data_IF_271540912722
#
_entry.id   IF_271540912722
#
_cell.length_a   1.000
_cell.length_b   1.000
_cell.length_c   1.000
_cell.angle_alpha   90.00
_cell.angle_beta   90.00
_cell.angle_gamma   90.00
#
_symmetry.space_group_name_H-M   'P 1'
#
loop_
_entity.id
_entity.type
_entity.pdbx_description
1 polymer ?
#
# COMPACT_ATOMS: atom_id res chain seq x y z
N UNK A 1 -23.91 25.72 -0.27
CA UNK A 1 -22.79 26.24 -1.08
C UNK A 1 -21.61 26.02 0.08
N UNK A 2 -20.47 25.05 -0.29
CA UNK A 2 -19.12 25.25 0.57
C UNK A 2 -18.67 26.30 0.53
N UNK A 3 -18.76 26.96 1.81
CA UNK A 3 -17.87 27.86 1.86
C UNK A 3 -16.43 27.39 2.55
N UNK A 4 -15.61 27.89 1.37
CA UNK A 4 -13.78 27.59 1.36
C UNK A 4 -13.29 28.56 2.00
N UNK A 5 -12.64 28.39 3.22
CA UNK A 5 -11.47 29.63 3.96
C UNK A 5 -10.65 29.38 3.95
N UNK A 6 -9.98 30.21 2.87
CA UNK A 6 -8.59 30.41 2.50
C UNK A 6 -7.78 30.89 4.04
N UNK A 7 -6.93 30.52 4.36
CA UNK A 7 -5.51 31.37 5.30
C UNK A 7 -4.93 31.46 4.87
N UNK A 8 -4.45 32.80 4.91
CA UNK A 8 -3.25 33.66 4.41
C UNK A 8 -1.94 33.53 5.90
N UNK A 9 -0.92 33.01 5.32
CA UNK A 9 0.51 32.88 6.31
C UNK A 9 1.24 33.93 5.88
N UNK A 10 1.66 34.90 7.12
CA UNK A 10 2.53 35.98 6.96
C UNK A 10 3.11 34.95 8.29
N UNK A 11 4.78 35.32 8.10
CA UNK A 11 6.11 34.88 8.96
C UNK A 11 6.68 35.60 8.99
N UNK A 12 6.93 36.39 10.53
CA UNK A 12 8.06 37.28 10.87
C UNK A 12 9.18 36.44 11.65
N UNK A 13 10.24 37.15 11.36
CA UNK A 13 11.50 36.75 12.17
C UNK A 13 11.71 37.91 13.20
N UNK A 14 11.64 37.47 14.71
CA UNK A 14 11.65 38.60 15.67
C UNK A 14 13.56 37.76 16.16
N UNK A 15 14.10 38.92 16.19
CA UNK A 15 15.98 38.99 16.80
C UNK A 15 15.39 39.29 18.07
N UNK A 16 16.17 38.61 18.93
CA UNK A 16 16.02 38.61 20.35
C UNK A 16 16.05 40.34 21.02
N UNK A 17 14.68 40.64 21.19
CA UNK A 17 14.74 41.83 21.65
C UNK A 17 15.59 41.56 23.24
N UNK A 18 17.01 42.44 23.51
CA UNK A 18 17.51 42.44 24.74
C UNK A 18 19.02 42.41 24.94
N UNK A 19 19.96 42.31 23.07
CA UNK A 19 21.12 42.66 23.56
C UNK A 19 21.63 42.96 21.53
N UNK A 20 21.59 44.36 22.13
CA UNK A 20 22.20 44.93 20.93
C UNK A 20 23.91 44.49 20.76
N UNK A 21 24.27 43.51 20.32
CA UNK A 21 25.51 43.10 20.31
C UNK A 21 25.66 41.70 19.01
N UNK A 22 26.29 42.38 17.70
CA UNK A 22 26.18 41.74 16.95
C UNK A 22 27.39 40.78 17.20
N UNK A 23 26.78 39.35 17.27
CA UNK A 23 27.80 38.12 17.21
C UNK A 23 28.19 37.65 15.49
N UNK A 24 29.38 37.57 15.30
CA UNK A 24 29.73 37.10 13.92
C UNK A 24 29.69 35.45 13.95
N UNK A 25 28.93 34.64 13.30
CA UNK A 25 28.46 33.91 13.06
C UNK A 25 27.64 33.14 13.84
N UNK A 26 26.25 33.64 13.70
CA UNK A 26 25.14 32.94 14.09
C UNK A 26 24.47 32.34 13.00
N UNK A 27 24.49 30.52 13.82
CA UNK A 27 23.54 29.25 12.87
C UNK A 27 22.50 29.23 13.55
N UNK A 28 21.23 29.56 12.27
CA UNK A 28 19.87 29.68 12.65
C UNK A 28 19.61 27.78 13.32
N UNK A 29 19.49 27.75 14.56
CA UNK A 29 18.55 26.58 15.26
C UNK A 29 16.92 26.79 15.08
N UNK A 30 16.48 25.61 15.44
CA UNK A 30 14.95 25.31 15.23
C UNK A 30 14.27 26.27 16.18
N UNK A 31 15.07 26.38 16.85
CA UNK A 31 14.92 27.45 18.51
C UNK A 31 14.78 28.73 17.88
N UNK A 32 14.93 29.38 16.50
CA UNK A 32 14.84 30.49 16.10
C UNK A 32 13.34 31.05 15.55
N UNK A 33 13.10 30.12 15.25
CA UNK A 33 11.12 30.31 14.44
C UNK A 33 10.08 30.87 15.34
N UNK A 34 9.83 32.03 15.39
CA UNK A 34 8.28 31.90 16.30
C UNK A 34 7.40 32.23 14.96
N UNK A 35 6.09 31.01 15.06
CA UNK A 35 5.35 31.12 14.41
C UNK A 35 4.16 31.48 14.77
N UNK A 36 3.75 32.75 14.71
CA UNK A 36 2.22 33.07 15.43
C UNK A 36 0.97 32.92 14.03
N UNK A 37 -0.02 32.73 14.90
CA UNK A 37 -1.16 31.72 13.91
C UNK A 37 -1.82 33.21 14.70
N UNK A 38 -2.53 33.48 13.38
CA UNK A 38 -3.86 34.47 13.99
C UNK A 38 -5.18 34.32 13.16
N UNK A 39 -6.24 33.55 13.93
CA UNK A 39 -7.17 33.87 13.72
C UNK A 39 -7.87 35.16 13.41
N UNK A 40 -8.04 35.65 11.84
CA UNK A 40 -9.10 36.79 11.86
C UNK A 40 -10.34 36.24 11.32
N UNK A 41 -11.36 36.16 12.40
CA UNK A 41 -12.99 35.81 11.99
C UNK A 41 -13.91 36.81 11.20
N UNK A 42 -13.63 36.96 9.98
CA UNK A 42 -14.84 37.54 9.19
C UNK A 42 -16.73 37.28 9.96
N UNK A 43 -16.90 38.18 10.56
CA UNK A 43 -18.50 37.45 11.29
C UNK A 43 -19.39 36.75 10.17
N UNK A 44 -19.49 35.57 10.25
CA UNK A 44 -21.15 35.14 9.60
C UNK A 44 -21.37 34.33 10.27
N UNK A 45 -22.94 34.10 11.13
CA UNK A 45 -23.77 33.15 11.20
C UNK A 45 -23.87 31.69 11.41
N UNK A 46 -24.69 31.05 11.97
CA UNK A 46 -24.67 29.59 11.90
C UNK A 46 -23.39 28.34 11.99
N UNK A 47 -22.94 28.14 13.21
CA UNK A 47 -21.81 27.19 13.15
C UNK A 47 -22.88 25.85 13.30
N UNK A 48 -23.13 24.72 12.19
CA UNK A 48 -23.80 23.44 12.43
C UNK A 48 -22.83 22.58 12.80
N UNK A 49 -22.79 21.99 13.85
CA UNK A 49 -22.09 20.05 13.99
C UNK A 49 -21.55 19.42 13.29
N UNK A 50 -20.77 19.55 11.79
CA UNK A 50 -21.12 18.47 11.33
C UNK A 50 -19.68 18.86 10.02
N UNK A 51 -18.94 19.73 10.85
CA UNK A 51 -17.60 20.79 10.01
C UNK A 51 -16.59 19.60 10.82
N UNK A 52 -15.88 18.69 9.63
CA UNK A 52 -14.99 18.48 9.71
C UNK A 52 -13.39 18.95 9.34
N UNK A 53 -12.79 19.11 10.28
CA UNK A 53 -11.57 20.35 9.87
C UNK A 53 -10.07 19.64 9.84
N UNK A 54 -9.40 20.03 8.42
CA UNK A 54 -8.49 19.06 8.18
C UNK A 54 -7.20 20.82 9.36
N UNK A 55 -6.18 19.87 9.80
CA UNK A 55 -5.48 20.74 10.22
C UNK A 55 -4.35 20.25 9.06
N UNK A 56 -3.62 21.12 8.41
CA UNK A 56 -2.16 20.80 7.67
C UNK A 56 -1.24 21.41 8.46
N UNK A 57 -0.12 20.28 8.95
CA UNK A 57 1.24 20.53 9.53
C UNK A 57 2.28 20.64 7.72
N UNK A 58 2.90 21.71 7.89
CA UNK A 58 3.79 22.12 7.20
C UNK A 58 5.29 21.49 7.78
N UNK A 59 6.19 20.51 6.65
CA UNK A 59 8.10 20.71 7.23
C UNK A 59 8.51 22.37 6.47
N UNK A 60 9.08 22.79 7.20
CA UNK A 60 9.19 23.88 6.75
C UNK A 60 11.24 23.91 6.36
N UNK A 61 11.56 23.90 5.63
CA UNK A 61 13.31 23.70 5.62
C UNK A 61 13.80 25.50 5.21
N UNK A 62 14.77 25.54 6.26
CA UNK A 62 15.38 26.37 6.76
C UNK A 62 16.92 26.52 5.78
N UNK A 63 17.16 27.42 4.83
CA UNK A 63 18.62 28.12 4.34
C UNK A 63 19.23 29.51 4.88
N UNK A 64 20.72 28.71 5.31
CA UNK A 64 20.96 29.80 5.44
C UNK A 64 21.91 30.47 4.54
N UNK A 65 21.57 31.43 3.57
CA UNK A 65 22.51 32.34 2.75
C UNK A 65 23.39 32.98 3.48
N UNK A 66 24.54 33.01 3.44
CA UNK A 66 25.73 34.03 3.80
C UNK A 66 25.40 35.47 4.24
N UNK A 67 24.21 35.88 4.08
CA UNK A 67 24.24 37.34 4.47
C UNK A 67 22.61 37.18 5.53
N UNK A 68 23.11 37.07 6.69
CA UNK A 68 22.47 36.62 8.00
C UNK A 68 20.84 36.73 8.04
N UNK A 69 20.13 36.07 7.27
CA UNK A 69 18.95 36.02 6.64
C UNK A 69 18.75 34.76 6.11
N UNK A 70 17.80 34.17 7.35
CA UNK A 70 16.94 32.71 6.99
C UNK A 70 15.81 32.84 5.92
N UNK A 71 16.02 32.07 5.37
CA UNK A 71 14.66 31.82 4.04
C UNK A 71 14.10 30.61 3.99
N UNK A 72 12.93 30.16 3.81
CA UNK A 72 12.25 28.99 3.63
C UNK A 72 12.41 28.42 2.27
N UNK A 73 13.04 27.19 1.82
CA UNK A 73 13.12 26.21 0.77
C UNK A 73 12.49 25.55 0.46
N UNK A 74 11.06 25.28 1.08
CA UNK A 74 9.95 24.18 0.56
C UNK A 74 9.33 24.16 2.02
N UNK A 75 7.68 24.24 1.83
CA UNK A 75 6.66 23.34 2.39
C UNK A 75 6.40 22.67 1.86
N UNK A 76 6.40 21.21 2.72
CA UNK A 76 5.62 19.91 2.01
C UNK A 76 4.33 19.93 3.57
N UNK A 77 3.08 19.73 3.43
CA UNK A 77 1.89 19.63 4.24
C UNK A 77 1.21 18.39 4.29
N UNK A 78 1.34 17.73 5.39
CA UNK A 78 0.41 16.65 5.83
C UNK A 78 -1.08 16.79 5.96
N UNK A 79 -1.91 16.02 5.98
CA UNK A 79 -3.18 15.83 6.66
C UNK A 79 -3.40 14.17 7.66
N UNK A 80 -3.68 14.84 8.65
CA UNK A 80 -4.19 14.03 9.76
C UNK A 80 -5.75 13.63 9.24
N UNK A 81 -6.37 12.22 10.14
CA UNK A 81 -7.81 11.65 9.95
C UNK A 81 -7.79 11.41 10.86
N UNK A 82 -9.49 11.73 11.84
CA UNK A 82 -9.78 10.90 12.46
C UNK A 82 -10.98 9.70 12.34
N UNK A 83 -10.54 8.56 12.38
CA UNK A 83 -11.66 7.19 12.44
C UNK A 83 -11.87 7.05 13.80
N UNK A 84 -13.52 6.36 13.91
CA UNK A 84 -13.95 6.14 15.09
C UNK A 84 -13.55 6.68 16.66
N UNK A 85 -13.53 8.06 16.57
CA UNK A 85 -13.03 9.30 17.92
C UNK A 85 -11.27 8.96 17.90
N UNK A 86 -10.62 8.38 17.01
CA UNK A 86 -9.39 8.60 17.29
C UNK A 86 -8.90 9.08 16.20
N UNK A 87 -7.48 9.84 16.25
CA UNK A 87 -6.62 11.00 15.22
C UNK A 87 -5.31 10.27 15.02
N UNK A 88 -5.04 9.92 13.54
CA UNK A 88 -4.10 9.48 13.25
C UNK A 88 -2.95 10.35 11.84
N UNK A 89 -1.15 9.79 12.53
CA UNK A 89 -0.78 10.67 11.62
C UNK A 89 0.13 9.82 10.84
N UNK A 90 0.47 10.11 9.70
CA UNK A 90 1.68 9.55 8.79
C UNK A 90 2.94 9.05 9.55
N UNK A 91 3.51 7.84 9.12
CA UNK A 91 4.50 7.56 9.92
C UNK A 91 5.62 8.52 9.72
N UNK A 92 6.08 8.60 10.73
CA UNK A 92 7.12 9.40 11.50
C UNK A 92 6.49 10.93 11.93
N UNK A 93 5.32 11.57 12.50
CA UNK A 93 4.97 12.57 12.67
C UNK A 93 4.74 12.68 14.24
N UNK A 94 5.17 13.19 14.92
CA UNK A 94 4.49 13.19 16.27
C UNK A 94 3.38 14.29 17.03
N UNK A 95 2.03 13.95 16.90
CA UNK A 95 0.54 15.14 17.12
C UNK A 95 0.94 15.74 18.83
N UNK A 96 0.65 16.81 18.76
CA UNK A 96 0.68 17.60 19.40
C UNK A 96 -0.17 18.93 19.90
N UNK A 97 -1.26 18.46 20.80
CA UNK A 97 -2.15 20.06 21.01
C UNK A 97 -1.70 19.70 22.50
N UNK A 98 -1.43 21.43 22.96
CA UNK A 98 -1.14 21.70 23.95
C UNK A 98 -2.34 22.52 24.73
N UNK A 99 -2.51 22.52 26.12
CA UNK A 99 -3.26 23.76 27.27
C UNK A 99 -1.65 23.53 28.34
N UNK A 100 -1.99 24.65 29.00
CA UNK A 100 -1.27 25.33 30.20
C UNK A 100 -1.80 24.33 31.67
N UNK A 101 -0.48 24.11 32.09
CA UNK A 101 -1.04 23.82 33.79
C UNK A 101 -1.16 25.22 34.79
N UNK A 102 -1.91 24.85 35.63
CA UNK A 102 -1.66 26.13 36.54
C UNK A 102 -0.80 25.76 37.28
N UNK A 103 0.27 27.13 37.35
CA UNK A 103 1.71 27.20 37.73
C UNK A 103 2.15 26.97 39.33
N UNK A 104 0.28 27.45 40.34
CA UNK A 104 0.42 27.77 41.47
C UNK A 104 -0.08 26.06 42.16
N UNK A 105 -0.96 25.67 41.72
CA UNK A 105 -1.74 24.39 42.12
C UNK A 105 -1.06 23.04 42.04
N UNK A 106 -0.33 23.14 41.01
CA UNK A 106 0.58 21.79 40.27
C UNK A 106 -0.98 20.47 39.68
N UNK A 107 -1.93 21.04 39.47
CA UNK A 107 -3.58 20.16 39.33
C UNK A 107 -4.02 21.18 37.88
N UNK A 108 -4.55 20.15 36.90
CA UNK A 108 -4.80 20.46 35.61
C UNK A 108 -6.55 20.51 35.87
N UNK A 109 -7.02 21.91 34.85
CA UNK A 109 -8.29 22.11 35.20
C UNK A 109 -9.69 20.84 34.34
N UNK A 110 -8.93 19.89 34.30
CA UNK A 110 -9.98 18.53 34.22
C UNK A 110 -9.41 17.29 35.02
N UNK A 111 -10.28 16.84 35.26
CA UNK A 111 -9.95 15.48 36.37
C UNK A 111 -9.42 14.46 36.06
N UNK A 112 -9.09 13.91 34.37
CA UNK A 112 -8.85 13.45 33.74
C UNK A 112 -7.53 13.65 33.02
N UNK A 113 -6.46 14.62 33.82
CA UNK A 113 -5.08 14.93 32.93
C UNK A 113 -3.67 14.40 34.37
N UNK A 114 -2.57 14.23 33.32
CA UNK A 114 -1.20 13.97 33.88
C UNK A 114 -0.65 15.31 33.75
N UNK A 115 0.15 16.23 35.13
CA UNK A 115 0.98 17.07 34.79
C UNK A 115 2.63 16.64 34.67
N UNK A 116 3.35 16.66 33.92
CA UNK A 116 4.92 16.31 33.83
C UNK A 116 6.19 17.57 34.16
N UNK A 117 6.90 17.34 35.37
CA UNK A 117 7.72 18.28 35.33
C UNK A 117 9.42 18.14 34.58
N UNK A 118 9.36 19.59 34.28
CA UNK A 118 10.84 18.90 33.65
C UNK A 118 11.70 19.34 34.19
N UNK A 119 12.45 18.97 35.13
CA UNK A 119 13.37 20.15 35.68
C UNK A 119 14.53 19.97 35.16
N UNK A 120 14.69 21.44 34.14
CA UNK A 120 15.92 21.93 33.71
C UNK A 120 15.49 23.24 32.82
N UNK A 121 15.26 24.22 33.61
CA UNK A 121 15.34 25.78 33.23
C UNK A 121 14.17 25.95 32.00
N UNK A 122 13.06 25.62 32.53
CA UNK A 122 12.03 26.36 31.88
C UNK A 122 11.11 25.93 33.25
N UNK A 123 9.99 27.02 33.39
CA UNK A 123 8.29 27.11 34.48
C UNK A 123 7.39 27.02 33.46
N UNK A 124 7.82 25.74 32.56
CA UNK A 124 6.11 25.35 31.79
C UNK A 124 6.12 23.54 32.30
N UNK A 125 5.22 23.73 32.98
CA UNK A 125 4.84 22.33 33.07
C UNK A 125 3.30 22.13 32.31
N UNK A 126 3.32 20.93 31.28
CA UNK A 126 2.15 20.52 30.42
C UNK A 126 1.47 19.24 31.35
N UNK A 127 0.21 19.63 30.98
CA UNK A 127 -1.13 18.50 31.18
C UNK A 127 -1.35 18.08 30.03
N UNK A 128 -0.98 16.37 29.79
CA UNK A 128 -2.12 15.73 28.94
C UNK A 128 -2.88 14.79 29.46
N UNK A 129 -3.85 15.26 28.52
CA UNK A 129 -5.23 14.63 28.28
C UNK A 129 -5.24 13.20 29.14
N UNK A 130 -5.89 12.23 29.78
CA UNK A 130 -5.69 10.62 29.61
C UNK A 130 -6.55 10.24 28.04
N UNK A 131 -6.72 11.25 27.40
CA UNK A 131 -6.96 10.46 25.72
C UNK A 131 -6.55 11.24 24.84
N UNK A 132 -5.26 12.05 25.03
CA UNK A 132 -4.25 12.00 24.54
C UNK A 132 -3.06 11.08 24.68
N UNK A 133 -3.28 9.78 25.48
CA UNK A 133 -2.48 8.62 25.56
C UNK A 133 -3.06 7.66 24.56
N UNK A 134 -4.01 8.39 23.73
CA UNK A 134 -4.03 7.35 22.91
C UNK A 134 -3.11 7.66 21.98
N UNK A 135 -2.22 6.90 21.94
CA UNK A 135 -0.99 6.87 21.06
C UNK A 135 -1.04 7.19 19.48
N UNK A 136 -0.15 7.72 18.80
CA UNK A 136 -0.01 7.77 17.46
C UNK A 136 0.55 6.45 17.69
N UNK A 137 -0.41 5.42 17.36
CA UNK A 137 0.00 4.13 17.21
C UNK A 137 0.14 3.79 15.72
N UNK A 138 1.76 3.70 16.14
CA UNK A 138 2.66 2.67 15.15
C UNK A 138 2.23 1.54 14.99
N UNK A 139 2.19 0.70 13.70
CA UNK A 139 1.57 -0.48 13.51
C UNK A 139 0.12 -0.22 13.07
N UNK A 140 -0.43 -1.88 13.45
CA UNK A 140 -1.44 -2.21 12.72
C UNK A 140 -2.76 -2.07 13.61
N UNK A 141 -3.49 -1.84 12.80
CA UNK A 141 -5.08 -0.81 13.14
C UNK A 141 -6.31 -1.70 12.66
N UNK A 142 -7.43 -2.42 12.77
CA UNK A 142 -8.32 -3.37 12.85
C UNK A 142 -9.39 -2.45 11.91
N UNK A 143 -9.88 -2.70 10.86
CA UNK A 143 -10.47 -2.05 10.28
C UNK A 143 -11.76 -2.49 9.53
N UNK A 144 -12.44 -3.36 11.02
CA UNK A 144 -13.45 -4.11 10.68
C UNK A 144 -13.55 -5.59 9.51
N UNK A 145 -14.11 -6.06 9.71
CA UNK A 145 -14.17 -7.56 9.21
C UNK A 145 -15.10 -7.37 7.49
N UNK A 146 -14.86 -7.96 6.59
CA UNK A 146 -15.51 -8.57 5.87
C UNK A 146 -16.85 -9.67 5.62
N UNK A 147 -18.14 -9.29 5.19
CA UNK A 147 -19.03 -10.29 5.18
C UNK A 147 -18.21 -11.96 5.62
N UNK A 148 -17.53 -12.56 4.35
CA UNK A 148 -17.63 -13.24 4.44
C UNK A 148 -16.03 -13.32 4.67
N UNK A 149 -15.46 -14.83 5.16
CA UNK A 149 -14.01 -14.99 5.44
C UNK A 149 -13.52 -15.47 3.60
N UNK A 150 -12.02 -14.94 3.62
CA UNK A 150 -12.24 -15.23 2.14
C UNK A 150 -10.03 -15.05 2.32
N UNK A 151 -10.05 -16.26 1.13
CA UNK A 151 -8.29 -16.27 0.85
C UNK A 151 -8.28 -16.25 -0.73
N UNK A 152 -7.58 -15.98 -1.36
CA UNK A 152 -7.20 -16.59 -2.81
C UNK A 152 -8.18 -15.16 -3.51
N UNK A 153 -8.94 -14.27 -3.00
CA UNK A 153 -9.72 -13.14 -3.67
C UNK A 153 -8.72 -12.48 -3.85
N UNK A 154 -9.24 -11.33 -5.25
CA UNK A 154 -8.28 -9.67 -5.30
C UNK A 154 -8.97 -9.23 -5.00
N UNK A 155 -8.17 -7.89 -4.37
CA UNK A 155 -8.42 -6.43 -4.08
C UNK A 155 -7.97 -5.42 -4.65
N UNK A 156 -9.07 -4.49 -5.02
CA UNK A 156 -8.29 -3.35 -6.71
C UNK A 156 -8.88 -2.10 -5.92
N UNK A 157 -7.83 -1.23 -5.92
CA UNK A 157 -8.03 0.28 -5.74
C UNK A 157 -8.71 1.15 -6.80
N UNK A 158 -10.08 1.44 -6.49
CA UNK A 158 -10.64 2.32 -7.59
C UNK A 158 -10.24 3.71 -7.61
N UNK A 159 -10.60 4.21 -8.60
CA UNK A 159 -10.42 5.58 -9.01
C UNK A 159 -11.06 6.98 -8.15
N UNK A 160 -12.15 6.25 -7.43
CA UNK A 160 -12.60 7.06 -6.17
C UNK A 160 -12.30 6.70 -5.02
N UNK A 161 -10.72 5.97 -4.58
CA UNK A 161 -10.07 5.31 -3.84
C UNK A 161 -10.93 4.18 -2.73
N UNK A 162 -11.74 3.89 -3.38
CA UNK A 162 -12.23 2.30 -2.60
C UNK A 162 -11.44 1.26 -2.69
N UNK A 163 -11.65 -0.14 -2.07
CA UNK A 163 -11.28 -0.56 -2.45
C UNK A 163 -12.24 -1.83 -2.70
N UNK A 164 -11.89 -2.43 -3.78
CA UNK A 164 -12.97 -3.63 -4.25
C UNK A 164 -12.84 -5.47 -3.83
N UNK A 165 -12.92 -5.81 -3.23
CA UNK A 165 -11.98 -7.39 -2.91
C UNK A 165 -13.54 -7.98 -3.58
N UNK A 166 -12.93 -9.20 -4.95
CA UNK A 166 -14.13 -10.18 -5.56
C UNK A 166 -13.84 -11.20 -5.31
N UNK A 167 -14.66 -12.12 -5.21
CA UNK A 167 -14.35 -13.52 -4.94
C UNK A 167 -13.43 -14.43 -4.01
N UNK A 168 -12.76 -15.25 -4.20
CA UNK A 168 -12.13 -15.99 -2.96
C UNK A 168 -12.57 -17.15 -2.70
N UNK A 169 -12.32 -17.85 -1.50
CA UNK A 169 -12.88 -19.24 -1.31
C UNK A 169 -12.95 -19.16 0.31
N UNK A 170 -13.83 -19.46 1.06
CA UNK A 170 -14.66 -19.23 2.39
C UNK A 170 -14.82 -21.23 2.65
N UNK A 171 -13.78 -21.82 2.64
CA UNK A 171 -13.34 -23.27 3.26
C UNK A 171 -14.27 -24.53 2.30
N UNK A 172 -13.93 -24.04 0.86
CA UNK A 172 -14.18 -25.39 -0.08
C UNK A 172 -15.73 -24.48 -0.38
N UNK A 173 -15.52 -23.00 0.23
CA UNK A 173 -17.00 -22.27 -0.42
C UNK A 173 -16.43 -21.38 -1.54
N UNK A 174 -16.52 -21.57 -2.57
CA UNK A 174 -15.73 -20.81 -3.81
C UNK A 174 -16.86 -19.17 -3.43
N UNK A 175 -16.26 -17.93 -3.70
CA UNK A 175 -17.35 -17.02 -3.71
C UNK A 175 -17.05 -16.40 -4.83
N UNK A 176 -18.59 -16.15 -5.48
CA UNK A 176 -19.00 -14.76 -6.07
C UNK A 176 -19.22 -13.57 -5.77
N UNK A 177 -19.10 -13.24 -4.32
CA UNK A 177 -19.73 -12.23 -4.34
C UNK A 177 -18.49 -10.82 -3.68
N UNK A 178 -18.45 -9.75 -3.88
CA UNK A 178 -17.99 -9.11 -3.76
C UNK A 178 -18.17 -7.55 -2.91
N UNK A 179 -17.03 -7.13 -2.28
CA UNK A 179 -17.03 -6.11 -1.63
C UNK A 179 -16.28 -4.90 -1.41
N UNK A 180 -16.63 -3.66 -1.03
CA UNK A 180 -15.90 -2.44 -1.44
C UNK A 180 -15.78 -2.14 0.13
N UNK A 181 -14.15 -2.08 0.25
CA UNK A 181 -13.98 -1.55 1.68
C UNK A 181 -13.85 0.31 1.42
N UNK A 182 -14.72 1.20 2.09
CA UNK A 182 -14.27 2.65 2.30
C UNK A 182 -13.33 3.54 3.03
N UNK A 183 -12.12 3.84 2.59
CA UNK A 183 -11.04 3.84 3.21
C UNK A 183 -11.37 5.29 4.39
N UNK A 184 -12.43 6.37 3.52
CA UNK A 184 -12.98 7.21 4.20
C UNK A 184 -13.63 7.08 5.63
N UNK A 185 -14.43 5.92 5.70
CA UNK A 185 -15.32 5.88 6.72
C UNK A 185 -14.57 4.27 7.63
N UNK A 186 -14.03 3.62 6.80
CA UNK A 186 -13.57 2.80 7.69
C UNK A 186 -14.53 1.64 7.35
N UNK A 187 -15.41 1.64 6.77
CA UNK A 187 -17.06 0.48 6.04
C UNK A 187 -16.71 -0.21 5.11
N UNK A 188 -17.46 -1.31 5.34
CA UNK A 188 -17.04 -2.37 4.69
C UNK A 188 -18.90 -2.61 4.27
N UNK A 189 -19.02 -2.48 2.50
CA UNK A 189 -20.46 -2.61 1.97
C UNK A 189 -20.20 -3.91 0.78
N UNK A 190 -21.56 -4.49 0.75
CA UNK A 190 -21.58 -5.25 -0.47
C UNK A 190 -21.91 -4.72 -1.46
N UNK A 191 -21.33 -5.04 -2.67
CA UNK A 191 -22.05 -5.07 -3.86
C UNK A 191 -22.37 -6.05 -4.94
N UNK A 192 -22.83 -5.69 -6.19
CA UNK A 192 -23.37 -6.96 -6.94
C UNK A 192 -22.61 -7.85 -7.15
N UNK A 193 -23.23 -9.33 -7.18
CA UNK A 193 -21.99 -10.32 -7.49
C UNK A 193 -21.49 -10.96 -8.98
N UNK A 194 -20.70 -11.23 -8.83
CA UNK A 194 -20.03 -11.83 -10.29
C UNK A 194 -20.78 -13.54 -10.78
N UNK A 195 -21.17 -13.56 -11.87
CA UNK A 195 -22.06 -14.79 -12.28
C UNK A 195 -21.23 -15.82 -11.88
N UNK A 196 -19.72 -16.16 -12.09
CA UNK A 196 -19.27 -17.32 -11.71
C UNK A 196 -18.52 -16.95 -10.39
N UNK A 197 -18.21 -17.67 -9.46
CA UNK A 197 -17.42 -18.47 -8.31
C UNK A 197 -16.24 -18.29 -8.68
N UNK A 198 -15.32 -17.55 -8.30
CA UNK A 198 -13.97 -17.41 -8.33
C UNK A 198 -12.84 -17.29 -7.37
N UNK A 199 -11.24 -17.49 -7.45
CA UNK A 199 -10.87 -17.69 -6.07
C UNK A 199 -9.38 -17.90 -7.11
N UNK A 200 -8.61 -17.59 -6.95
CA UNK A 200 -7.19 -17.61 -7.37
C UNK A 200 -7.12 -17.08 -8.88
N UNK A 201 -8.20 -16.02 -9.04
CA UNK A 201 -8.54 -15.13 -10.43
C UNK A 201 -7.44 -14.42 -10.29
N UNK A 202 -7.00 -13.25 -11.55
CA UNK A 202 -6.87 -12.11 -11.20
C UNK A 202 -7.89 -10.77 -11.69
N UNK A 203 -7.44 -9.65 -11.48
CA UNK A 203 -8.35 -8.01 -11.54
C UNK A 203 -7.77 -7.35 -11.91
N UNK A 204 -7.80 -6.32 -12.78
CA UNK A 204 -6.94 -6.14 -13.45
C UNK A 204 -7.55 -4.31 -13.62
N UNK A 205 -7.77 -3.52 -13.16
CA UNK A 205 -8.23 -1.87 -13.46
C UNK A 205 -7.96 -1.56 -14.81
N UNK A 206 -8.80 -1.41 -15.83
CA UNK A 206 -8.35 -1.27 -17.16
C UNK A 206 -8.69 0.91 -17.07
N UNK A 207 -7.95 1.18 -18.19
CA UNK A 207 -8.07 2.70 -18.22
C UNK A 207 -9.82 3.43 -18.28
N UNK A 208 -10.57 2.73 -18.66
CA UNK A 208 -12.07 2.82 -18.46
C UNK A 208 -12.44 3.09 -16.85
N UNK A 209 -11.80 2.72 -15.81
CA UNK A 209 -12.34 2.52 -14.48
C UNK A 209 -12.90 1.46 -13.89
N UNK A 210 -12.81 0.81 -15.00
CA UNK A 210 -13.81 -0.99 -14.84
C UNK A 210 -12.30 -1.69 -14.40
N UNK A 211 -13.07 -2.78 -13.84
CA UNK A 211 -12.16 -4.00 -13.25
C UNK A 211 -12.55 -5.30 -13.76
N UNK A 212 -11.30 -5.53 -14.57
CA UNK A 212 -11.40 -6.68 -15.35
C UNK A 212 -11.12 -7.94 -14.45
N UNK A 213 -11.99 -9.38 -14.37
CA UNK A 213 -11.45 -10.38 -13.45
C UNK A 213 -12.12 -11.34 -14.63
N UNK A 214 -10.72 -12.52 -14.35
CA UNK A 214 -10.59 -13.09 -15.11
C UNK A 214 -9.72 -15.09 -14.82
N UNK A 215 -10.26 -15.46 -15.37
CA UNK A 215 -10.20 -17.20 -14.69
C UNK A 215 -10.40 -16.92 -13.37
N UNK A 216 -9.43 -17.86 -13.13
CA UNK A 216 -9.43 -18.68 -11.30
C UNK A 216 -10.25 -19.91 -11.52
N UNK A 217 -10.52 -20.30 -10.09
CA UNK A 217 -11.27 -21.75 -10.13
C UNK A 217 -12.31 -21.63 -9.70
N UNK A 218 -13.50 -22.25 -10.14
CA UNK A 218 -14.99 -22.18 -9.72
C UNK A 218 -15.58 -23.57 -9.12
N UNK A 219 -16.75 -23.68 -8.84
CA UNK A 219 -17.56 -24.47 -8.50
C UNK A 219 -17.33 -25.55 -8.92
N UNK A 220 -17.34 -25.73 -10.55
CA UNK A 220 -17.16 -26.89 -11.55
C UNK A 220 -16.07 -27.01 -11.87
N UNK A 221 -14.84 -26.37 -11.70
CA UNK A 221 -13.22 -26.22 -12.18
C UNK A 221 -12.74 -24.88 -12.44
N UNK A 222 -11.59 -25.13 -13.04
CA UNK A 222 -11.15 -24.00 -13.40
C UNK A 222 -11.84 -23.48 -14.54
N UNK A 223 -11.73 -22.06 -14.74
CA UNK A 223 -12.07 -21.01 -15.86
C UNK A 223 -11.49 -20.10 -16.60
N UNK A 224 -12.35 -20.50 -17.57
CA UNK A 224 -11.98 -19.19 -18.98
C UNK A 224 -12.79 -18.16 -19.21
N UNK A 225 -13.36 -18.13 -18.06
CA UNK A 225 -14.70 -17.24 -17.95
C UNK A 225 -13.98 -15.67 -17.64
N UNK A 226 -14.40 -14.43 -18.20
CA UNK A 226 -13.83 -13.13 -17.36
C UNK A 226 -14.94 -12.15 -17.40
N UNK A 227 -15.29 -11.35 -16.52
CA UNK A 227 -16.42 -10.10 -16.35
C UNK A 227 -15.58 -8.95 -15.86
N UNK A 228 -16.47 -8.41 -16.30
CA UNK A 228 -16.06 -6.70 -15.77
C UNK A 228 -17.43 -6.09 -14.97
N UNK A 229 -16.73 -4.84 -13.71
CA UNK A 229 -17.49 -4.85 -13.08
C UNK A 229 -17.17 -2.94 -13.38
N UNK A 230 -18.40 -2.89 -12.96
CA UNK A 230 -18.60 -1.38 -13.40
C UNK A 230 -18.80 -0.55 -12.05
N UNK A 231 -17.47 0.08 -11.76
CA UNK A 231 -17.99 0.63 -10.71
C UNK A 231 -18.87 2.16 -10.30
N UNK A 232 -19.45 2.53 -11.24
CA UNK A 232 -20.53 3.74 -11.39
C UNK A 232 -22.06 3.11 -11.37
N UNK A 233 -21.88 2.24 -11.63
CA UNK A 233 -23.33 1.64 -12.15
C UNK A 233 -24.00 0.39 -10.74
N UNK A 234 -22.44 -0.40 -10.28
CA UNK A 234 -22.42 -1.51 -8.95
C UNK A 234 -23.05 -2.70 -10.44
N UNK A 235 -22.18 -3.13 -11.00
CA UNK A 235 -22.89 -4.03 -11.79
C UNK A 235 -21.76 -4.95 -12.45
N UNK A 236 -21.79 -6.34 -12.69
CA UNK A 236 -20.96 -7.01 -13.39
C UNK A 236 -21.44 -6.97 -14.87
N UNK A 237 -20.56 -7.37 -15.68
CA UNK A 237 -21.02 -7.82 -17.42
C UNK A 237 -19.98 -8.78 -17.48
N UNK A 238 -20.69 -9.93 -18.31
CA UNK A 238 -19.64 -11.35 -18.94
C UNK A 238 -18.77 -10.55 -20.06
N UNK A 239 -17.52 -10.69 -20.71
CA UNK A 239 -16.81 -10.53 -21.60
C UNK A 239 -16.61 -12.17 -22.13
N UNK A 240 -15.62 -11.76 -23.32
CA UNK A 240 -15.44 -13.13 -24.46
C UNK A 240 -14.63 -13.79 -23.28
N UNK A 241 -14.66 -14.91 -23.79
CA UNK A 241 -13.76 -16.27 -22.53
C UNK A 241 -12.09 -16.29 -23.00
N UNK A 242 -11.68 -16.68 -21.94
CA UNK A 242 -10.17 -16.50 -22.21
C UNK A 242 -9.86 -18.03 -23.71
N UNK A 243 -8.98 -17.99 -24.22
CA UNK A 243 -8.70 -19.50 -24.64
C UNK A 243 -8.41 -20.20 -24.17
N UNK A 244 -7.53 -20.36 -23.02
CA UNK A 244 -7.47 -21.27 -21.94
C UNK A 244 -7.80 -20.93 -21.11
N UNK A 245 -8.75 -21.83 -19.95
CA UNK A 245 -8.57 -21.71 -18.43
C UNK A 245 -7.71 -21.53 -17.58
N UNK A 246 -7.40 -20.99 -17.07
CA UNK A 246 -6.48 -20.69 -15.75
C UNK A 246 -6.70 -19.92 -14.29
N UNK A 247 -5.82 -20.93 -13.27
CA UNK A 247 -6.14 -20.44 -12.37
C UNK A 247 -4.62 -20.31 -12.10
N UNK A 248 -4.17 -19.44 -11.02
CA UNK A 248 -2.85 -18.98 -10.80
C UNK A 248 -1.91 -18.39 -11.84
N UNK A 249 -2.18 -18.13 -12.77
CA UNK A 249 -1.85 -17.13 -13.69
C UNK A 249 -1.77 -15.64 -13.36
N UNK A 250 -1.06 -15.11 -13.73
CA UNK A 250 -0.64 -13.09 -13.36
C UNK A 250 -1.51 -12.28 -14.83
N UNK A 251 -1.71 -11.01 -14.43
CA UNK A 251 -2.33 -10.42 -15.22
C UNK A 251 -1.36 -9.10 -15.14
N UNK A 252 -1.70 -8.40 -16.04
CA UNK A 252 -0.70 -6.67 -16.12
C UNK A 252 -1.44 -5.94 -17.00
N UNK A 253 -1.77 -4.95 -16.80
CA UNK A 253 -2.07 -3.68 -18.17
C UNK A 253 -0.86 -3.41 -18.37
N UNK A 254 -0.97 -3.21 -19.70
CA UNK A 254 -0.13 -2.31 -20.68
C UNK A 254 -0.74 -1.08 -21.10
N UNK A 255 0.41 -0.52 -21.46
CA UNK A 255 1.06 0.77 -21.69
C UNK A 255 0.00 1.63 -22.94
N UNK A 256 -0.59 0.26 -23.62
CA UNK A 256 -1.74 0.28 -24.66
C UNK A 256 -3.21 0.59 -24.22
N UNK A 257 -3.79 -0.20 -22.78
CA UNK A 257 -4.34 -0.84 -22.25
C UNK A 257 -5.06 -1.81 -22.23
N UNK A 258 -4.34 -2.76 -23.20
CA UNK A 258 -4.93 -4.17 -22.96
C UNK A 258 -4.57 -4.50 -21.68
N UNK A 259 -4.95 -6.10 -21.55
CA UNK A 259 -4.54 -6.52 -20.38
C UNK A 259 -3.53 -8.20 -20.89
N UNK A 260 -2.50 -8.37 -20.38
CA UNK A 260 -1.86 -9.41 -20.97
C UNK A 260 -2.21 -10.27 -19.65
N UNK A 261 -1.85 -11.62 -19.82
CA UNK A 261 -2.47 -12.98 -19.38
C UNK A 261 -1.27 -13.98 -19.31
N UNK A 262 -0.61 -14.36 -18.46
CA UNK A 262 0.25 -15.17 -19.14
C UNK A 262 0.15 -16.49 -17.65
N UNK A 263 0.49 -17.63 -18.29
CA UNK A 263 0.71 -18.90 -17.39
C UNK A 263 -0.88 -19.51 -16.52
N UNK A 264 -0.35 -20.74 -15.70
CA UNK A 264 -1.42 -21.08 -15.12
C UNK A 264 -2.59 -21.30 -15.77
N UNK A 265 -2.80 -22.55 -15.96
CA UNK A 265 -3.70 -23.81 -16.40
C UNK A 265 -3.64 -25.23 -16.05
N UNK A 266 -4.44 -25.53 -15.11
CA UNK A 266 -4.33 -27.48 -14.44
C UNK A 266 -3.14 -27.73 -13.93
N UNK A 267 -2.00 -26.88 -13.64
CA UNK A 267 -0.77 -27.00 -13.51
C UNK A 267 -0.27 -25.33 -14.23
N UNK A 268 1.57 -25.89 -14.51
CA UNK A 268 1.91 -24.74 -15.37
C UNK A 268 1.80 -24.59 -16.94
N UNK A 269 1.72 -23.10 -17.52
CA UNK A 269 1.34 -23.34 -18.85
C UNK A 269 2.33 -22.31 -19.55
N UNK A 270 2.82 -22.36 -20.76
CA UNK A 270 3.79 -21.31 -21.11
C UNK A 270 2.90 -20.27 -21.92
N UNK A 271 1.68 -20.68 -22.25
CA UNK A 271 0.68 -19.83 -23.16
C UNK A 271 0.38 -18.81 -22.58
N UNK A 272 0.06 -17.56 -23.08
CA UNK A 272 0.00 -15.76 -23.34
C UNK A 272 -0.92 -15.61 -24.15
N UNK A 273 -2.20 -14.67 -23.50
CA UNK A 273 -2.88 -14.16 -23.62
C UNK A 273 -3.36 -12.83 -23.96
N UNK A 274 -3.70 -12.17 -24.87
CA UNK A 274 -3.95 -10.18 -24.54
C UNK A 274 -5.60 -10.74 -24.92
N UNK A 275 -6.07 -9.39 -23.09
CA UNK A 275 -7.47 -9.14 -23.57
C UNK A 275 -6.96 -7.72 -24.26
N UNK A 276 -8.17 -7.45 -25.26
CA UNK A 276 -8.40 -5.77 -26.12
C UNK A 276 -9.98 -5.26 -25.14
N UNK A 277 -9.75 -4.21 -24.49
CA UNK A 277 -11.04 -3.69 -23.62
C UNK A 277 -12.00 -3.29 -24.51
N UNK A 278 -11.23 -2.65 -25.84
CA UNK A 278 -12.02 -1.97 -26.86
C UNK A 278 -13.04 -2.83 -27.50
N UNK A 279 -12.43 -3.99 -28.02
CA UNK A 279 -13.45 -5.11 -28.56
C UNK A 279 -14.33 -5.92 -27.77
N UNK A 280 -13.77 -6.20 -26.10
CA UNK A 280 -14.21 -6.82 -25.61
C UNK A 280 -13.95 -8.70 -26.05
N UNK A 281 -12.55 -8.86 -26.60
CA UNK A 281 -12.12 -10.17 -26.96
C UNK A 281 -10.73 -10.46 -26.70
N UNK A 282 -10.14 -11.46 -26.49
CA UNK A 282 -9.03 -12.52 -26.42
C UNK A 282 -8.34 -12.99 -27.48
N UNK A 283 -6.97 -11.98 -27.56
CA UNK A 283 -5.98 -13.05 -28.82
C UNK A 283 -5.26 -13.53 -28.04
N UNK A 284 -4.18 -14.81 -28.76
CA UNK A 284 -3.17 -15.44 -28.53
C UNK A 284 -2.06 -14.88 -28.46
N UNK A 285 -1.12 -14.66 -27.41
CA UNK A 285 0.55 -14.21 -28.13
C UNK A 285 1.57 -15.37 -28.13
N UNK A 286 2.53 -15.13 -28.82
CA UNK A 286 3.62 -15.79 -28.82
C UNK A 286 3.94 -16.90 -26.98
N UNK A 287 4.25 -18.03 -27.22
CA UNK A 287 4.42 -18.47 -25.95
C UNK A 287 6.11 -18.14 -25.03
N UNK A 288 5.60 -18.13 -24.00
CA UNK A 288 6.84 -18.55 -22.93
C UNK A 288 7.93 -19.51 -23.15
N UNK A 289 8.46 -19.37 -23.14
CA UNK A 289 9.90 -21.11 -23.47
C UNK A 289 9.88 -21.36 -21.96
N UNK A 290 9.63 -21.09 -20.71
CA UNK A 290 9.22 -21.90 -19.61
C UNK A 290 7.50 -21.84 -19.13
N UNK A 291 7.30 -22.95 -18.93
CA UNK A 291 5.63 -23.03 -18.32
C UNK A 291 5.81 -22.83 -17.18
N UNK A 292 4.89 -21.51 -16.40
CA UNK A 292 4.60 -21.31 -14.87
C UNK A 292 3.53 -21.07 -14.39
N UNK A 293 3.27 -21.51 -13.00
CA UNK A 293 2.04 -20.89 -12.00
C UNK A 293 3.18 -20.38 -11.31
N UNK A 294 2.49 -19.71 -10.38
CA UNK A 294 2.34 -18.84 -9.22
C UNK A 294 3.88 -18.37 -9.20
N UNK A 295 4.34 -17.48 -10.85
CA UNK A 295 5.02 -16.39 -11.20
C UNK A 295 4.75 -14.71 -10.33
N UNK A 296 5.45 -14.44 -11.25
CA UNK A 296 4.98 -13.04 -10.89
C UNK A 296 5.21 -12.62 -12.09
N UNK A 297 4.52 -11.18 -12.26
CA UNK A 297 4.66 -10.10 -13.78
C UNK A 297 5.22 -8.92 -13.30
N UNK A 298 5.71 -7.93 -13.99
CA UNK A 298 6.15 -6.34 -13.62
C UNK A 298 6.05 -5.85 -14.93
N UNK A 299 5.45 -4.69 -15.11
CA UNK A 299 5.15 -3.60 -16.28
C UNK A 299 6.58 -3.25 -16.10
N UNK A 300 7.44 -3.01 -16.66
CA UNK A 300 8.48 -1.89 -16.75
C UNK A 300 8.41 -0.76 -16.98
N UNK A 301 9.73 0.27 -16.84
CA UNK A 301 9.38 1.41 -17.32
C UNK A 301 9.67 1.81 -18.73
N UNK A 302 10.28 0.76 -19.69
CA UNK A 302 10.38 0.42 -21.23
C UNK A 302 9.00 0.00 -21.84
N UNK A 303 8.16 -0.24 -20.81
CA UNK A 303 6.62 -1.02 -21.53
C UNK A 303 6.89 -2.47 -22.05
N UNK A 304 8.13 -3.27 -21.63
CA UNK A 304 8.38 -4.53 -21.23
C UNK A 304 7.91 -5.18 -19.88
N UNK A 305 7.20 -6.19 -20.13
CA UNK A 305 6.72 -7.17 -18.98
C UNK A 305 7.94 -8.23 -18.54
N UNK A 306 8.28 -8.07 -17.37
CA UNK A 306 9.30 -9.36 -16.54
C UNK A 306 8.52 -10.14 -16.19
N UNK A 307 8.43 -11.31 -16.65
CA UNK A 307 7.99 -12.41 -15.90
C UNK A 307 8.97 -13.00 -15.33
N UNK A 308 8.89 -13.86 -14.01
CA UNK A 308 10.31 -14.55 -12.89
C UNK A 308 9.27 -15.13 -12.53
N UNK A 309 10.30 -16.40 -12.60
CA UNK A 309 10.05 -17.91 -11.41
C UNK A 309 8.85 -18.33 -11.43
N UNK A 310 8.02 -19.20 -10.65
CA UNK A 310 7.13 -19.87 -10.77
C UNK A 310 7.60 -21.49 -10.88
N UNK A 311 6.37 -22.13 -10.93
CA UNK A 311 6.62 -23.80 -11.30
C UNK A 311 6.58 -24.48 -12.41
N UNK A 312 7.16 -25.75 -12.56
CA UNK A 312 6.87 -26.21 -13.99
C UNK A 312 7.74 -25.64 -15.28
N UNK A 313 8.70 -25.55 -14.88
CA UNK A 313 9.84 -25.15 -15.82
C UNK A 313 10.65 -24.60 -14.97
N UNK A 314 12.09 -23.91 -15.53
CA UNK A 314 13.30 -23.50 -14.82
C UNK A 314 12.84 -22.58 -13.52
N UNK A 315 12.48 -22.64 -12.69
CA UNK A 315 11.63 -21.92 -11.31
C UNK A 315 12.60 -20.50 -10.81
N UNK A 316 14.03 -20.39 -11.48
CA UNK A 316 14.65 -19.41 -11.49
C UNK A 316 14.99 -18.76 -12.48
N UNK A 317 14.77 -19.16 -13.94
CA UNK A 317 14.56 -18.33 -14.66
C UNK A 317 13.59 -17.10 -15.30
N UNK A 318 13.60 -15.98 -15.97
CA UNK A 318 12.95 -14.85 -16.33
C UNK A 318 12.84 -14.89 -17.62
N UNK A 319 11.88 -14.10 -18.00
CA UNK A 319 11.82 -13.75 -19.23
C UNK A 319 11.00 -12.32 -19.43
N UNK A 320 11.27 -11.21 -20.95
CA UNK A 320 10.37 -10.48 -21.04
C UNK A 320 9.71 -10.59 -22.12
N UNK A 321 8.17 -10.17 -22.03
CA UNK A 321 7.45 -9.97 -22.80
C UNK A 321 7.26 -8.48 -24.09
N UNK A 322 7.64 -7.92 -25.10
CA UNK A 322 7.47 -6.95 -26.15
C UNK A 322 6.28 -7.09 -25.80
N UNK A 323 5.22 -5.90 -25.70
CA UNK A 323 4.05 -5.91 -26.13
C UNK A 323 4.03 -5.39 -27.91
N UNK A 324 4.89 -4.58 -28.28
CA UNK A 324 4.88 -3.92 -29.86
C UNK A 324 5.15 -5.08 -31.03
N UNK A 325 5.87 -6.14 -30.68
CA UNK A 325 6.08 -7.46 -31.32
C UNK A 325 5.21 -8.50 -31.08
N UNK A 326 4.59 -8.82 -29.78
CA UNK A 326 3.85 -10.15 -29.15
C UNK A 326 4.93 -11.21 -28.55
N UNK A 327 5.96 -11.61 -28.83
CA UNK A 327 7.37 -11.81 -28.56
C UNK A 327 7.69 -11.75 -27.14
N UNK A 328 8.09 -13.10 -26.74
CA UNK A 328 9.06 -13.44 -25.53
C UNK A 328 10.82 -13.33 -25.73
N UNK A 329 11.44 -13.39 -24.94
CA UNK A 329 12.88 -13.66 -24.78
C UNK A 329 13.42 -13.66 -23.59
N UNK A 330 14.25 -14.24 -23.69
CA UNK A 330 15.20 -14.71 -21.95
C UNK A 330 15.71 -13.77 -21.52
N UNK A 331 16.15 -13.71 -19.93
CA UNK A 331 16.63 -12.48 -19.51
C UNK A 331 17.48 -13.18 -18.65
N UNK A 332 18.70 -12.61 -18.06
CA UNK A 332 19.20 -13.08 -16.91
C UNK A 332 18.70 -13.84 -15.74
N UNK A 333 19.04 -14.75 -15.13
CA UNK A 333 17.97 -16.05 -14.53
C UNK A 333 18.82 -15.41 -12.26
N UNK A 334 17.47 -15.62 -11.80
CA UNK A 334 17.95 -15.17 -10.37
C UNK A 334 19.06 -16.50 -9.97
N UNK A 335 19.44 -16.43 -8.95
CA UNK A 335 20.22 -17.01 -8.06
C UNK A 335 19.30 -18.28 -7.42
N UNK A 336 18.42 -18.22 -6.65
CA UNK A 336 17.35 -19.14 -5.93
C UNK A 336 16.32 -19.56 -7.41
N UNK A 337 15.73 -20.62 -6.99
CA UNK A 337 14.47 -20.91 -7.66
C UNK A 337 13.70 -20.42 -6.33
N UNK A 338 12.35 -19.87 -7.05
CA UNK A 338 11.23 -19.14 -6.53
C UNK A 338 9.96 -19.23 -7.20
N UNK A 339 9.06 -19.96 -6.47
CA UNK A 339 7.65 -19.89 -6.56
C UNK A 339 6.68 -19.03 -5.19
N UNK A 340 5.86 -18.71 -5.56
CA UNK A 340 4.81 -17.62 -4.85
C UNK A 340 5.57 -16.42 -4.16
N UNK A 341 6.50 -15.89 -4.40
CA UNK A 341 7.38 -14.87 -4.16
C UNK A 341 6.30 -13.02 -4.48
N UNK A 342 6.96 -12.29 -4.09
CA UNK A 342 6.24 -11.43 -4.41
C UNK A 342 7.43 -10.45 -5.60
N UNK A 343 7.03 -9.50 -6.46
CA UNK A 343 7.99 -8.65 -7.42
C UNK A 343 7.39 -7.31 -7.17
N UNK A 344 8.55 -6.40 -6.80
CA UNK A 344 7.75 -5.19 -6.69
C UNK A 344 8.98 -3.79 -7.56
N UNK A 345 8.21 -3.22 -8.58
CA UNK A 345 9.30 -2.18 -9.70
C UNK A 345 9.21 -1.03 -8.38
N UNK A 346 10.24 -0.92 -8.39
CA UNK A 346 10.76 0.07 -7.68
C UNK A 346 11.12 1.87 -7.80
N UNK A 347 11.33 2.56 -7.69
CA UNK A 347 11.27 4.37 -8.28
C UNK A 347 12.24 4.32 -9.53
N UNK A 348 13.85 3.47 -8.81
CA UNK A 348 14.08 3.42 -9.50
C UNK A 348 14.78 2.69 -11.09
N UNK A 349 13.79 1.99 -11.31
CA UNK A 349 13.18 1.11 -12.23
C UNK A 349 13.60 -0.22 -12.29
N UNK A 350 14.12 -1.13 -11.08
CA UNK A 350 14.99 -2.08 -10.82
C UNK A 350 13.43 -2.83 -9.95
N UNK A 351 13.51 -4.16 -10.44
CA UNK A 351 12.38 -4.78 -9.83
C UNK A 351 13.08 -5.90 -8.66
N UNK A 352 12.53 -5.82 -7.11
CA UNK A 352 13.06 -6.46 -6.16
C UNK A 352 11.65 -7.52 -6.00
N UNK A 353 12.89 -8.24 -6.28
CA UNK A 353 12.08 -9.66 -6.13
C UNK A 353 12.62 -10.70 -4.61
N UNK A 354 11.58 -10.60 -3.91
CA UNK A 354 11.36 -11.09 -2.33
C UNK A 354 10.60 -12.45 -1.95
N UNK A 355 11.48 -13.35 -0.82
CA UNK A 355 10.65 -14.59 -0.48
C UNK A 355 10.29 -15.39 -1.51
N UNK A 356 9.21 -16.44 -1.36
CA UNK A 356 8.92 -17.17 -2.22
C UNK A 356 9.33 -18.79 -1.54
N UNK A 357 9.36 -19.36 -2.44
CA UNK A 357 9.41 -21.34 -1.39
C UNK A 357 10.09 -21.61 -3.00
N UNK A 358 11.37 -22.31 -2.58
CA UNK A 358 12.70 -22.35 -3.65
C UNK A 358 12.98 -24.27 -3.17
N UNK A 359 13.85 -24.87 -3.74
CA UNK A 359 14.51 -25.87 -3.80
C UNK A 359 14.28 -26.68 -2.47
N UNK A 360 15.08 -25.38 -1.62
CA UNK A 360 15.01 -26.01 -0.16
C UNK A 360 14.45 -25.63 1.13
N UNK A 361 13.26 -25.16 0.41
CA UNK A 361 12.23 -24.81 1.29
C UNK A 361 11.92 -23.35 0.91
N UNK A 362 11.11 -22.40 1.97
CA UNK A 362 11.24 -21.05 2.25
C UNK A 362 12.04 -20.23 2.13
N UNK A 363 12.43 -19.16 1.51
CA UNK A 363 13.58 -18.35 0.99
C UNK A 363 13.03 -16.96 2.17
N UNK A 364 14.11 -16.24 2.65
CA UNK A 364 13.79 -14.82 3.21
C UNK A 364 14.97 -14.01 2.35
N UNK A 365 15.36 -14.63 1.16
CA UNK A 365 16.35 -13.94 0.36
C UNK A 365 15.75 -12.98 -0.53
N UNK A 366 16.50 -11.81 -0.92
CA UNK A 366 15.95 -10.98 -1.74
C UNK A 366 16.87 -10.67 -3.44
N UNK A 367 16.22 -11.00 -4.13
CA UNK A 367 17.23 -10.55 -5.51
C UNK A 367 16.73 -8.92 -6.15
N UNK A 368 17.99 -8.59 -6.93
CA UNK A 368 17.24 -7.33 -7.49
C UNK A 368 17.35 -7.08 -9.12
N UNK A 369 16.64 -7.21 -9.52
CA UNK A 369 16.73 -7.17 -11.59
C UNK A 369 16.87 -5.80 -11.88
N UNK A 370 17.81 -5.74 -12.73
CA UNK A 370 18.34 -4.30 -13.39
C UNK A 370 17.81 -4.62 -14.87
N UNK A 371 16.72 -3.82 -15.56
CA UNK A 371 16.12 -3.69 -16.99
C UNK A 371 17.06 -3.38 -17.76
N UNK A 372 17.94 -2.80 -17.51
CA UNK A 372 19.03 -1.82 -18.31
C UNK A 372 19.71 -2.61 -18.93
N UNK A 373 19.98 -3.70 -17.93
CA UNK A 373 21.82 -5.33 -18.28
C UNK A 373 20.98 -6.58 -18.51
N UNK A 374 19.47 -6.75 -17.78
CA UNK A 374 19.05 -7.75 -17.70
C UNK A 374 19.80 -9.01 -16.86
N UNK A 375 20.32 -8.22 -15.60
CA UNK A 375 21.38 -8.77 -14.77
C UNK A 375 20.52 -8.82 -12.95
N UNK A 376 20.71 -10.10 -12.51
CA UNK A 376 20.16 -10.30 -11.17
C UNK A 376 21.24 -9.99 -9.77
N UNK A 377 20.88 -8.84 -8.94
CA UNK A 377 22.00 -8.82 -7.78
C UNK A 377 21.52 -9.66 -6.68
N UNK A 378 21.81 -10.30 -5.77
CA UNK A 378 21.60 -10.58 -4.74
C UNK A 378 21.03 -9.52 -3.52
N UNK A 379 20.54 -9.14 -2.39
CA UNK A 379 20.34 -7.87 -1.98
C UNK A 379 20.05 -8.70 -0.02
N UNK A 380 20.34 -8.10 1.00
CA UNK A 380 19.67 -8.19 2.15
C UNK A 380 18.50 -8.85 1.68
N UNK A 381 18.40 -9.54 2.93
CA UNK A 381 18.01 -11.16 3.16
C UNK A 381 16.59 -10.05 4.27
N UNK A 382 15.61 -11.00 4.31
CA UNK A 382 14.51 -9.91 4.96
C UNK A 382 14.57 -11.23 6.46
N UNK A 383 13.98 -10.93 7.58
CA UNK A 383 14.35 -11.65 8.98
C UNK A 383 13.60 -12.90 9.08
N UNK A 384 12.36 -12.95 8.42
CA UNK A 384 11.89 -14.30 8.20
C UNK A 384 11.27 -14.53 6.50
N UNK A 385 11.69 -15.85 6.52
CA UNK A 385 10.89 -16.94 5.14
C UNK A 385 9.73 -16.69 5.11
N UNK A 386 9.41 -16.73 3.98
CA UNK A 386 8.00 -16.42 3.67
C UNK A 386 7.78 -16.64 2.43
N UNK A 387 6.39 -17.66 1.92
CA UNK A 387 5.88 -17.40 0.89
C UNK A 387 4.60 -17.09 1.00
N UNK A 388 3.78 -16.65 0.04
CA UNK A 388 2.31 -16.08 -0.17
C UNK A 388 1.98 -15.03 0.63
N UNK A 389 3.14 -13.97 0.68
CA UNK A 389 3.02 -12.92 1.37
C UNK A 389 2.92 -11.72 0.53
N UNK A 390 1.97 -10.41 0.99
CA UNK A 390 1.93 -9.15 0.01
C UNK A 390 3.59 -8.45 -0.32
N UNK A 391 3.73 -7.71 -0.92
CA UNK A 391 4.61 -6.20 -0.71
C UNK A 391 3.77 -5.34 -1.52
N UNK A 392 4.00 -4.44 -0.71
CA UNK A 392 3.17 -2.68 -1.01
C UNK A 392 4.55 -2.11 -1.33
N UNK A 393 4.76 -0.99 -2.60
CA UNK A 393 5.73 0.06 -2.89
C UNK A 393 4.59 0.90 -2.10
N UNK A 394 5.23 1.75 -1.26
CA UNK A 394 4.94 2.95 -0.45
C UNK A 394 5.10 4.22 -1.22
N UNK A 395 4.68 5.24 -1.13
CA UNK A 395 4.48 6.41 -1.58
C UNK A 395 6.37 6.93 -1.62
N UNK A 396 6.86 6.41 -0.21
CA UNK A 396 8.40 7.28 0.04
C UNK A 396 9.16 6.06 -0.34
N UNK A 397 9.10 5.26 -1.46
CA UNK A 397 9.89 4.19 -1.99
C UNK A 397 10.30 3.20 -1.17
N UNK A 398 9.77 3.28 -0.06
CA UNK A 398 9.81 1.93 0.75
C UNK A 398 9.30 0.65 0.32
N UNK A 399 9.87 -0.73 0.64
CA UNK A 399 8.79 -1.88 0.34
C UNK A 399 8.25 -2.68 1.70
N UNK A 400 6.82 -2.34 1.92
CA UNK A 400 6.15 -3.06 2.93
C UNK A 400 5.82 -4.68 2.71
N UNK A 401 6.54 -5.31 3.20
CA UNK A 401 6.26 -6.63 3.40
C UNK A 401 5.39 -7.47 4.50
N UNK A 402 3.99 -8.37 4.00
CA UNK A 402 3.77 -8.96 5.06
C UNK A 402 3.06 -9.92 4.73
N UNK A 403 2.92 -10.70 5.88
CA UNK A 403 2.04 -12.04 6.09
C UNK A 403 2.77 -13.14 5.45
N UNK A 404 2.18 -14.18 4.97
CA UNK A 404 2.53 -15.20 4.34
C UNK A 404 3.00 -16.56 5.21
N UNK A 405 3.29 -17.58 4.71
CA UNK A 405 3.95 -19.24 5.32
C UNK A 405 5.24 -18.72 5.17
N UNK A 406 5.81 -18.85 6.51
CA UNK A 406 7.34 -19.07 6.58
C UNK A 406 7.19 -21.45 7.41
N UNK A 407 8.20 -21.04 8.21
CA UNK A 407 7.95 -22.40 9.14
C UNK A 407 6.77 -22.52 10.21
N UNK A 408 5.71 -21.20 9.62
CA UNK A 408 4.45 -21.23 10.30
C UNK A 408 4.06 -20.01 10.00
N UNK A 409 2.53 -19.91 9.73
CA UNK A 409 1.73 -18.75 9.33
C UNK A 409 2.56 -17.15 9.99
N UNK A 410 2.54 -16.26 9.60
CA UNK A 410 3.43 -15.27 9.82
C UNK A 410 2.04 -14.33 10.01
N UNK A 411 2.34 -13.25 10.97
CA UNK A 411 1.56 -11.61 11.44
C UNK A 411 2.63 -10.49 11.10
N UNK A 412 4.08 -11.16 11.01
CA UNK A 412 5.21 -10.15 11.37
C UNK A 412 5.01 -9.72 9.72
N UNK A 413 5.42 -7.46 9.64
CA UNK A 413 5.78 -7.22 8.83
C UNK A 413 7.23 -6.93 8.55
N UNK A 414 7.68 -6.90 7.32
CA UNK A 414 8.94 -5.64 7.51
C UNK A 414 8.86 -4.93 6.39
N UNK A 415 10.08 -4.04 6.59
CA UNK A 415 9.81 -2.74 5.50
C UNK A 415 11.43 -2.65 4.92
N UNK A 416 11.70 -3.02 3.73
CA UNK A 416 12.81 -2.61 3.13
C UNK A 416 12.94 -0.94 1.74
N UNK A 417 14.29 -0.90 2.90
CA UNK A 417 14.83 0.46 2.40
C UNK A 417 15.65 0.65 1.23
N UNK A 418 15.27 0.88 -0.31
CA UNK A 418 16.28 0.73 -1.25
C UNK A 418 17.22 2.28 -1.65
N UNK A 419 17.12 2.61 -0.70
CA UNK A 419 18.60 3.30 -0.25
C UNK A 419 19.97 3.26 0.35
N UNK A 420 19.03 2.18 0.97
CA UNK A 420 19.81 1.79 2.20
C UNK A 420 20.63 0.50 2.02
N UNK A 421 19.64 -0.07 1.35
CA UNK A 421 19.86 -1.89 0.97
C UNK A 421 19.07 -2.77 2.54
N UNK A 422 18.98 -2.28 3.14
CA UNK A 422 18.54 -2.95 4.28
C UNK A 422 16.58 -2.78 4.86
N UNK A 423 16.47 -4.21 5.58
CA UNK A 423 15.78 -4.34 6.06
C UNK A 423 15.12 -4.18 7.63
N UNK A 424 13.86 -3.42 7.95
CA UNK A 424 13.83 -3.70 9.08
C UNK A 424 12.17 -4.45 9.81
N UNK A 425 12.09 -4.91 10.82
CA UNK A 425 11.13 -5.27 11.41
C UNK A 425 10.05 -3.65 11.69
N UNK A 426 8.62 -3.95 11.48
CA UNK A 426 7.38 -3.13 11.69
C UNK A 426 6.67 -3.70 12.74
N UNK A 427 5.83 -2.84 13.33
CA UNK A 427 4.81 -3.92 13.86
C UNK A 427 4.45 -4.90 13.42
N UNK A 428 3.50 -5.90 14.37
CA UNK A 428 2.79 -7.42 13.95
C UNK A 428 1.40 -6.78 13.06
N UNK A 429 0.79 -7.54 12.63
CA UNK A 429 -0.68 -7.59 12.20
C UNK A 429 -1.24 -8.33 13.31
N UNK A 430 -2.67 -8.00 13.43
CA UNK A 430 -3.22 -9.09 15.03
C UNK A 430 -3.74 -10.03 14.28
N UNK A 431 -3.97 -10.46 13.23
CA UNK A 431 -3.94 -11.37 12.26
C UNK A 431 -2.73 -12.42 12.05
N UNK A 432 -2.40 -13.75 12.02
CA UNK A 432 -2.07 -14.43 10.71
C UNK A 432 -2.60 -14.66 9.59
N UNK A 433 -1.81 -14.48 8.55
CA UNK A 433 -2.33 -14.32 7.58
C UNK A 433 -1.65 -15.16 6.07
N UNK A 434 -2.02 -15.92 5.20
CA UNK A 434 -1.51 -15.77 3.73
C UNK A 434 -2.21 -15.52 2.78
N UNK A 435 -2.48 -15.78 1.26
CA UNK A 435 -2.79 -15.87 0.39
C UNK A 435 -3.89 -15.08 0.82
N UNK A 436 -3.52 -13.64 0.96
CA UNK A 436 -3.81 -12.40 1.62
C UNK A 436 -3.83 -11.00 0.63
N UNK A 437 -4.77 -10.48 0.40
CA UNK A 437 -4.51 -9.29 -0.32
C UNK A 437 -3.88 -8.03 0.16
N UNK A 438 -2.76 -7.03 -0.24
CA UNK A 438 -2.46 -6.03 0.76
C UNK A 438 -2.79 -4.59 -0.23
N UNK A 439 -3.51 -3.55 -0.39
CA UNK A 439 -3.49 -2.29 -1.07
C UNK A 439 -3.19 -1.27 -0.21
N UNK A 440 -2.20 -0.19 -1.93
CA UNK A 440 -1.82 0.92 -1.15
C UNK A 440 -3.06 2.11 -1.26
N UNK A 441 -3.20 2.85 -0.55
CA UNK A 441 -4.60 3.57 -0.50
C UNK A 441 -3.45 4.54 -1.01
N UNK A 442 -4.44 5.67 -1.33
CA UNK A 442 -3.97 7.29 -2.01
C UNK A 442 -3.73 7.70 -0.67
N UNK A 443 -4.32 7.81 0.13
CA UNK A 443 -3.81 8.45 1.58
C UNK A 443 -2.04 7.94 1.77
N UNK A 444 -1.65 6.88 1.67
CA UNK A 444 -0.06 6.18 1.79
C UNK A 444 -0.38 5.30 2.26
N UNK A 445 -1.85 4.72 3.43
CA UNK A 445 -2.06 3.96 4.42
C UNK A 445 -2.31 2.37 3.33
N UNK A 446 -1.78 1.03 3.75
CA UNK A 446 -1.50 0.23 3.35
C UNK A 446 -2.85 -0.90 3.90
N UNK A 447 -3.59 -1.71 3.17
CA UNK A 447 -4.95 -2.38 4.08
C UNK A 447 -5.09 -3.32 3.21
N UNK A 448 -4.85 -4.47 4.63
CA UNK A 448 -4.21 -5.95 4.26
C UNK A 448 -5.78 -6.36 4.72
N UNK A 449 -6.09 -7.57 3.89
CA UNK A 449 -7.59 -8.18 3.69
C UNK A 449 -7.41 -10.02 3.58
N UNK A 450 -8.47 -10.26 4.31
CA UNK A 450 -8.78 -11.54 4.27
C UNK A 450 -7.36 -12.63 4.75
N UNK A 451 -7.50 -13.83 3.91
CA UNK A 451 -6.32 -14.91 3.55
C UNK A 451 -7.23 -15.89 4.56
N UNK A 452 -5.72 -16.75 4.85
CA UNK A 452 -6.01 -18.06 5.25
C UNK A 452 -4.88 -18.38 6.55
N UNK A 453 -5.52 -19.06 7.44
CA UNK A 453 -4.65 -19.40 8.40
C UNK A 453 -4.79 -21.03 8.67
N UNK A 454 -4.31 -21.82 8.56
CA UNK A 454 -4.50 -23.09 8.65
C UNK A 454 -5.46 -23.64 8.01
N UNK A 455 -6.56 -23.98 8.41
CA UNK A 455 -7.99 -24.44 7.57
C UNK A 455 -8.64 -23.33 7.64
N UNK A 456 -8.62 -22.21 8.31
CA UNK A 456 -9.41 -21.10 8.73
C UNK A 456 -9.40 -19.60 7.55
N UNK A 457 -10.61 -19.59 6.66
CA UNK A 457 -10.50 -18.40 6.19
C UNK A 457 -10.57 -17.23 6.63
N UNK A 458 -10.26 -16.06 7.07
CA UNK A 458 -10.24 -14.94 7.52
C UNK A 458 -10.93 -13.80 6.97
N UNK A 459 -11.93 -13.64 7.69
CA UNK A 459 -12.58 -12.18 7.42
C UNK A 459 -11.89 -10.51 7.78
N UNK A 460 -11.11 -10.52 8.39
CA UNK A 460 -10.11 -9.47 9.21
C UNK A 460 -9.59 -8.56 8.26
N UNK A 461 -9.48 -6.80 8.30
CA UNK A 461 -8.86 -6.23 7.79
C UNK A 461 -8.44 -5.71 8.11
N UNK A 462 -6.88 -5.49 7.79
CA UNK A 462 -6.02 -4.38 8.36
C UNK A 462 -5.47 -3.22 7.92
N UNK A 463 -5.28 -1.94 8.97
CA UNK A 463 -4.42 -0.85 8.10
C UNK A 463 -3.27 -0.94 8.66
N UNK A 464 -2.24 -0.58 8.25
CA UNK A 464 -0.68 -0.09 8.14
C UNK A 464 -0.34 1.23 7.98
#
# INVERSE_FOLDING_TARGET
>A
MRSTIVLFFIIYFSTVQGQTTQLPNYSCSENDVSIQFTLSSLSHSAWNSTSTFSLQQCNVNLTNNNNDNCRSSSTSCFDYRTINNISYCAPGILCSILETCDNITQTCSSNNSICIINSCCSSQAVCLPFLATYMCKTGWLYTGNLSDARYGHTASVLSNGKVLVTGGDHIGRTLNSAELYNPSTGTWTTTANMTDARYYHTASILPSGKVLVTGGNGYSGILNSAELYDPSTDTWTTTSSMNSAREWHTASVLSNGKVLVTGGSGGASNSAELYDPSAGTWTTTSNMTNARQWHTESVLSNGKVLVTGGSGGASNSAELYDPSTGTWTATGSMTNTRQSHTASVLSNGRVLVTGGNGYSGFLNSTELYDPSTGNWTTTSSMNSAREWHTASVLSNGKVLVTGGTGYGTLNTAELYDPSTNTWTTTGNMNNVRSIHTASVLSNGLVVVTGGIYSTYAINSAELY
#
